data_IF_226827594150
#
_entry.id   IF_226827594150
#
_cell.length_a   1.000
_cell.length_b   1.000
_cell.length_c   1.000
_cell.angle_alpha   90.00
_cell.angle_beta   90.00
_cell.angle_gamma   90.00
#
_symmetry.space_group_name_H-M   'P 1'
#
loop_
_entity.id
_entity.type
_entity.pdbx_description
1 polymer ?
#
# COMPACT_ATOMS: atom_id res chain seq x y z
N UNK A 1 -15.84 17.86 -4.51
CA UNK A 1 -14.73 18.11 -5.37
C UNK A 1 -14.77 17.86 -6.16
N UNK A 2 -14.25 16.63 -6.49
CA UNK A 2 -14.04 15.98 -8.06
C UNK A 2 -15.11 16.04 -8.95
N UNK A 3 -16.30 15.84 -8.51
CA UNK A 3 -17.87 16.12 -9.42
C UNK A 3 -17.76 17.63 -10.10
N UNK A 4 -17.47 18.29 -8.75
CA UNK A 4 -17.35 20.08 -9.09
C UNK A 4 -16.29 20.52 -10.30
N UNK A 5 -14.90 19.73 -10.15
CA UNK A 5 -14.08 20.04 -11.45
C UNK A 5 -14.47 19.32 -12.71
N UNK A 6 -14.72 18.27 -12.52
CA UNK A 6 -15.59 17.24 -13.91
C UNK A 6 -17.02 18.36 -14.56
N UNK A 7 -17.77 18.49 -13.80
CA UNK A 7 -19.32 19.34 -14.35
C UNK A 7 -18.66 20.83 -14.68
N UNK A 8 -17.70 21.47 -14.50
CA UNK A 8 -17.33 23.03 -14.80
C UNK A 8 -16.16 22.70 -15.85
N UNK A 9 -15.46 21.61 -15.84
CA UNK A 9 -13.92 22.01 -16.90
C UNK A 9 -14.09 20.32 -17.96
N UNK A 10 -14.85 19.56 -17.82
CA UNK A 10 -15.66 18.70 -18.78
C UNK A 10 -14.03 17.85 -18.71
N UNK A 11 -13.59 17.44 -17.42
CA UNK A 11 -11.98 16.77 -17.09
C UNK A 11 -12.97 15.57 -16.98
N UNK A 12 -11.94 14.28 -17.80
CA UNK A 12 -12.32 13.43 -18.20
C UNK A 12 -11.97 12.56 -16.73
N UNK A 13 -12.53 11.54 -15.85
CA UNK A 13 -13.05 10.73 -14.95
C UNK A 13 -11.28 9.97 -14.70
N UNK A 14 -11.09 9.55 -16.07
CA UNK A 14 -9.59 8.67 -15.99
C UNK A 14 -8.69 9.80 -15.58
N UNK A 15 -8.62 10.72 -15.52
CA UNK A 15 -7.31 11.52 -15.26
C UNK A 15 -6.75 12.04 -13.61
N UNK A 16 -8.20 11.54 -12.80
CA UNK A 16 -7.75 11.26 -11.41
C UNK A 16 -7.11 9.94 -11.28
N UNK A 17 -6.55 10.03 -9.85
CA UNK A 17 -5.80 9.42 -9.14
C UNK A 17 -5.97 9.72 -7.90
N UNK A 18 -6.53 9.08 -6.45
CA UNK A 18 -6.81 9.29 -5.39
C UNK A 18 -5.69 8.52 -5.09
N UNK A 19 -4.51 9.03 -4.04
CA UNK A 19 -3.80 8.15 -3.13
C UNK A 19 -4.49 8.52 -1.68
N UNK A 20 -4.32 7.47 -0.87
CA UNK A 20 -4.82 7.31 0.52
C UNK A 20 -4.33 7.14 1.27
N UNK A 21 -3.23 7.45 2.87
CA UNK A 21 -2.58 7.16 3.97
C UNK A 21 -3.23 6.22 4.64
N UNK A 22 -3.24 5.02 5.30
CA UNK A 22 -4.38 4.99 6.87
C UNK A 22 -5.57 5.30 6.68
N UNK A 23 -6.40 5.40 6.89
CA UNK A 23 -7.60 5.89 7.38
C UNK A 23 -8.19 7.01 5.95
N UNK A 24 -7.39 7.31 5.06
CA UNK A 24 -7.35 7.99 3.90
C UNK A 24 -7.72 6.65 2.76
N UNK A 25 -6.94 5.80 2.66
CA UNK A 25 -7.68 4.85 1.62
C UNK A 25 -8.52 4.96 1.49
N UNK A 26 -9.70 4.65 2.33
CA UNK A 26 -11.11 4.01 2.52
C UNK A 26 -11.63 5.25 2.28
N UNK A 27 -10.84 6.72 2.66
CA UNK A 27 -11.77 7.91 2.15
C UNK A 27 -11.69 7.98 0.46
N UNK A 28 -10.43 7.70 -0.06
CA UNK A 28 -10.55 7.42 -1.50
C UNK A 28 -11.17 6.37 -2.22
N UNK A 29 -11.25 5.26 -1.42
CA UNK A 29 -12.60 4.47 -2.07
C UNK A 29 -13.48 4.81 -2.01
N UNK A 30 -14.07 5.52 -0.74
CA UNK A 30 -15.38 5.85 -0.41
C UNK A 30 -15.97 6.88 -1.68
N UNK A 31 -14.95 8.28 -1.82
CA UNK A 31 -15.13 8.89 -3.15
C UNK A 31 -15.18 8.90 -4.72
N UNK A 32 -13.95 7.40 -4.89
CA UNK A 32 -14.62 7.02 -6.12
C UNK A 32 -15.13 6.35 -6.48
N UNK A 33 -15.79 5.30 -5.76
CA UNK A 33 -16.90 4.69 -6.06
C UNK A 33 -17.95 5.91 -6.36
N UNK A 34 -18.53 7.48 -5.92
CA UNK A 34 -19.12 8.34 -5.81
C UNK A 34 -18.78 8.88 -7.62
N UNK A 35 -17.66 8.59 -8.24
CA UNK A 35 -16.79 9.09 -9.52
C UNK A 35 -17.25 7.98 -10.01
N UNK A 36 -18.12 7.95 -11.22
CA UNK A 36 -18.02 6.96 -12.06
C UNK A 36 -16.80 6.85 -13.40
N UNK A 37 -16.00 5.84 -13.34
CA UNK A 37 -14.94 5.86 -14.25
C UNK A 37 -13.42 6.91 -13.41
N UNK A 38 -13.36 6.18 -12.37
CA UNK A 38 -11.80 7.13 -11.69
C UNK A 38 -10.87 6.27 -12.19
N UNK A 39 -10.05 6.74 -12.31
CA UNK A 39 -8.77 6.02 -12.80
C UNK A 39 -8.47 5.09 -12.24
N UNK A 40 -8.10 5.68 -11.04
CA UNK A 40 -6.96 4.85 -9.95
C UNK A 40 -7.40 5.15 -8.55
N UNK A 41 -7.31 4.52 -7.50
CA UNK A 41 -6.76 4.74 -6.16
C UNK A 41 -5.66 3.61 -5.64
N UNK A 42 -5.16 4.51 -5.11
CA UNK A 42 -3.66 3.79 -4.36
C UNK A 42 -3.93 3.93 -2.69
N UNK A 43 -4.23 2.77 -2.02
CA UNK A 43 -4.04 2.55 -0.82
C UNK A 43 -2.72 2.53 -0.38
N UNK A 44 -2.04 3.45 0.87
CA UNK A 44 -1.18 3.54 1.53
C UNK A 44 -1.06 2.64 2.49
N UNK A 45 -1.04 1.33 3.19
CA UNK A 45 -1.18 0.94 4.49
C UNK A 45 -2.45 1.18 4.88
N UNK A 46 -3.43 0.74 4.42
CA UNK A 46 -5.41 0.44 4.99
C UNK A 46 -5.25 0.24 6.19
N UNK A 47 -6.07 1.41 7.04
CA UNK A 47 -5.60 1.17 8.10
C UNK A 47 -6.46 -0.23 8.76
N UNK A 48 -6.19 -1.09 10.19
CA UNK A 48 -6.42 -2.00 10.45
C UNK A 48 -7.82 -2.14 11.12
N UNK A 49 -8.54 -3.46 11.58
CA UNK A 49 -9.74 -3.68 11.90
C UNK A 49 -9.35 -3.10 13.23
N UNK A 50 -8.85 -2.43 14.32
CA UNK A 50 -8.70 -2.26 15.34
C UNK A 50 -8.83 -0.51 15.30
N UNK A 51 -8.77 -0.20 14.29
CA UNK A 51 -9.35 1.08 13.72
C UNK A 51 -10.55 1.32 13.10
N UNK A 52 -10.97 0.13 12.51
CA UNK A 52 -11.93 0.16 11.53
C UNK A 52 -12.92 -0.90 12.23
N UNK A 53 -13.15 -1.39 13.42
CA UNK A 53 -14.03 -2.09 13.87
C UNK A 53 -15.43 -2.05 14.11
N UNK A 54 -15.85 -0.57 13.61
CA UNK A 54 -17.21 -0.17 13.44
C UNK A 54 -17.30 0.02 12.05
N UNK A 55 -16.64 0.38 11.52
CA UNK A 55 -16.83 0.46 10.07
C UNK A 55 -17.63 -0.61 8.72
N UNK A 56 -18.61 -0.63 8.32
CA UNK A 56 -19.89 -1.25 7.39
C UNK A 56 -18.67 -1.88 6.21
N UNK A 57 -19.13 -2.44 6.15
CA UNK A 57 -18.45 -3.35 4.34
C UNK A 57 -18.33 -1.92 3.20
N UNK A 58 -19.04 -0.93 3.56
CA UNK A 58 -19.55 -0.51 2.39
C UNK A 58 -18.36 0.67 2.72
N UNK A 59 -17.86 1.07 3.60
CA UNK A 59 -16.74 2.06 3.85
C UNK A 59 -15.40 1.48 3.45
N UNK A 60 -15.06 0.37 3.63
CA UNK A 60 -13.63 -0.07 3.23
C UNK A 60 -13.11 0.26 2.01
N UNK A 61 -12.34 0.44 1.49
CA UNK A 61 -11.42 0.51 0.42
C UNK A 61 -11.36 -0.80 -0.60
N UNK A 62 -11.90 -0.77 -1.46
CA UNK A 62 -12.28 -2.30 -2.49
C UNK A 62 -11.59 -1.97 -3.91
N UNK A 63 -11.28 -3.13 -4.86
CA UNK A 63 -10.62 -3.22 -6.29
C UNK A 63 -12.15 -2.57 -7.13
N UNK A 64 -13.42 -2.69 -7.17
CA UNK A 64 -14.01 -2.16 -7.57
C UNK A 64 -14.55 -0.54 -7.48
N UNK A 65 -13.99 0.36 -6.44
CA UNK A 65 -13.97 1.05 -5.91
C UNK A 65 -13.42 2.03 -7.56
N UNK A 66 -12.36 1.99 -8.06
CA UNK A 66 -11.95 2.70 -9.34
C UNK A 66 -11.73 1.22 -10.16
N UNK A 67 -11.34 2.14 -11.62
CA UNK A 67 -10.98 1.42 -12.94
C UNK A 67 -9.29 0.32 -12.60
N UNK A 68 -8.51 0.76 -11.47
CA UNK A 68 -7.84 0.45 -11.12
C UNK A 68 -7.29 0.58 -9.16
N UNK A 69 -7.10 -0.34 -8.85
CA UNK A 69 -6.57 -0.22 -7.24
C UNK A 69 -5.76 -1.12 -6.86
N UNK A 70 -4.74 -0.11 -6.60
CA UNK A 70 -3.43 -0.82 -5.93
C UNK A 70 -3.27 -0.81 -4.68
N UNK A 71 -2.71 -1.30 -3.93
CA UNK A 71 -2.55 -1.69 -2.37
C UNK A 71 -0.79 -1.67 -1.62
N UNK A 72 -0.37 -1.44 -0.78
CA UNK A 72 0.77 -1.78 -0.04
C UNK A 72 0.69 -1.49 1.04
N UNK A 73 0.88 -2.90 1.61
CA UNK A 73 0.89 -3.31 2.88
C UNK A 73 2.38 -2.88 3.78
N UNK A 74 2.52 -2.51 4.94
CA UNK A 74 3.47 -2.49 5.56
C UNK A 74 3.67 -2.48 7.27
N UNK A 75 2.33 -2.20 7.63
CA UNK A 75 2.09 -2.43 9.09
C UNK A 75 1.65 -3.67 9.86
N UNK A 76 0.99 -4.41 9.06
CA UNK A 76 0.44 -5.26 10.07
C UNK A 76 0.85 -6.64 11.75
N UNK A 77 -0.11 -6.28 12.08
CA UNK A 77 0.61 -7.04 13.25
C UNK A 77 -0.48 -8.42 14.08
N UNK A 78 -0.34 -9.23 14.05
CA UNK A 78 -1.06 -10.58 14.03
C UNK A 78 -2.00 -10.31 15.11
N UNK A 79 -1.41 -10.10 16.71
CA UNK A 79 -1.88 -9.88 17.77
C UNK A 79 -3.08 -8.38 18.10
N UNK A 80 -3.43 -7.87 16.61
CA UNK A 80 -4.15 -7.11 16.07
C UNK A 80 -3.87 -5.45 16.61
N UNK A 81 -2.63 -5.46 17.31
CA UNK A 81 -1.95 -3.70 17.52
C UNK A 81 -1.18 -3.41 16.13
N UNK A 82 -1.33 -3.77 15.19
CA UNK A 82 -0.75 -3.34 13.80
C UNK A 82 -1.73 -2.30 13.42
N UNK A 83 -1.25 -1.27 12.48
CA UNK A 83 -2.15 0.13 12.25
C UNK A 83 -2.48 -0.26 10.83
N UNK A 84 -2.22 -1.30 10.03
CA UNK A 84 -2.49 -1.96 9.09
C UNK A 84 -3.07 -3.17 8.56
N UNK A 85 -3.74 -2.68 7.56
CA UNK A 85 -4.74 -4.69 7.05
C UNK A 85 -3.73 -5.15 6.53
N UNK A 86 -3.89 -6.75 6.51
CA UNK A 86 -3.36 -7.71 5.54
C UNK A 86 -4.19 -8.66 4.83
N UNK A 87 -5.30 -8.25 4.86
CA UNK A 87 -6.51 -8.60 3.91
C UNK A 87 -6.10 -8.09 2.48
N UNK A 88 -6.02 -8.69 1.44
CA UNK A 88 -5.94 -8.32 -0.01
C UNK A 88 -7.29 -7.39 -0.35
N UNK A 89 -7.38 -6.07 -0.74
CA UNK A 89 -8.67 -4.97 -1.10
C UNK A 89 -8.33 -4.98 -2.54
N UNK A 90 -7.19 -4.67 -2.85
CA UNK A 90 -6.84 -3.96 -4.50
C UNK A 90 -7.08 -4.98 -5.52
N UNK A 91 -7.01 -4.18 -6.64
CA UNK A 91 -6.76 -5.50 -8.00
C UNK A 91 -5.20 -6.01 -7.88
N UNK A 92 -4.31 -5.28 -7.45
CA UNK A 92 -2.85 -5.47 -6.68
C UNK A 92 -2.76 -5.38 -5.62
N UNK A 93 -2.12 -5.82 -4.84
CA UNK A 93 -1.99 -5.72 -3.64
C UNK A 93 -0.29 -6.37 -2.91
N UNK A 94 0.26 -5.11 -2.86
CA UNK A 94 1.87 -5.45 -3.08
C UNK A 94 2.24 -5.35 -1.37
N UNK A 95 2.82 -6.26 -0.85
CA UNK A 95 3.17 -6.83 0.29
C UNK A 95 4.50 -6.26 0.40
N UNK A 96 5.10 -5.13 1.41
CA UNK A 96 6.90 -4.76 1.39
C UNK A 96 7.27 -5.52 2.33
N UNK A 97 8.46 -5.96 1.86
CA UNK A 97 8.79 -7.06 2.78
C UNK A 97 7.89 -7.69 4.03
N UNK A 98 6.88 -8.18 3.14
CA UNK A 98 6.08 -9.41 3.50
C UNK A 98 5.31 -8.28 4.37
N UNK A 99 4.54 -7.20 4.16
CA UNK A 99 3.50 -6.42 5.32
C UNK A 99 3.52 -6.27 6.42
N UNK A 100 4.39 -6.48 7.17
CA UNK A 100 4.50 -6.87 8.81
C UNK A 100 5.51 -5.88 9.53
N UNK A 101 7.28 -6.09 9.20
CA UNK A 101 8.08 -5.36 9.51
C UNK A 101 8.98 -4.72 8.39
N UNK A 102 8.99 -3.48 8.95
CA UNK A 102 9.99 -2.87 7.63
C UNK A 102 11.41 -2.51 8.16
N UNK A 103 12.14 -2.77 7.02
CA UNK A 103 13.61 -3.07 7.25
C UNK A 103 14.28 -1.48 8.08
N UNK A 104 13.87 -0.76 7.79
CA UNK A 104 14.10 0.88 8.28
C UNK A 104 13.68 0.80 9.56
N UNK A 105 12.32 0.01 9.92
CA UNK A 105 11.75 0.67 11.01
C UNK A 105 12.21 -0.60 12.38
N UNK A 106 13.59 -0.03 12.83
CA UNK A 106 14.03 -0.85 13.82
C UNK A 106 14.58 0.06 15.05
N UNK A 107 14.75 0.02 16.02
CA UNK A 107 15.51 0.59 16.98
C UNK A 107 16.68 1.39 16.92
N UNK A 108 16.28 2.57 17.03
CA UNK A 108 17.73 3.73 17.27
C UNK A 108 17.45 4.37 15.45
N UNK A 109 16.51 3.86 14.76
CA UNK A 109 16.56 4.52 13.44
C UNK A 109 15.15 5.40 13.48
N UNK A 110 15.49 6.69 12.48
CA UNK A 110 14.74 7.63 12.92
C UNK A 110 13.41 7.88 11.61
N UNK A 111 12.15 8.00 11.84
CA UNK A 111 11.29 7.84 11.18
C UNK A 111 10.30 9.43 11.24
N UNK A 112 9.97 9.60 9.77
CA UNK A 112 9.28 10.59 9.95
C UNK A 112 7.62 11.09 9.89
N UNK A 113 6.85 11.52 10.89
CA UNK A 113 5.61 11.74 11.14
C UNK A 113 4.84 13.28 10.47
N UNK A 114 3.39 12.86 10.34
CA UNK A 114 2.38 13.43 9.95
C UNK A 114 3.19 14.94 9.55
N UNK A 115 3.61 15.92 10.87
CA UNK A 115 4.01 16.84 10.99
C UNK A 115 5.48 17.42 10.55
N UNK A 116 5.86 15.94 9.93
CA UNK A 116 7.56 16.85 9.42
C UNK A 116 8.71 16.30 11.01
N UNK A 117 7.83 16.06 12.23
CA UNK A 117 8.56 15.68 12.94
C UNK A 117 9.04 14.38 12.78
N UNK A 118 10.63 14.81 13.46
CA UNK A 118 11.45 13.44 13.45
C UNK A 118 11.51 12.86 14.54
N UNK A 119 10.95 11.02 14.95
CA UNK A 119 11.00 10.66 16.11
C UNK A 119 11.73 9.56 15.97
N UNK A 120 12.44 9.36 17.07
CA UNK A 120 13.40 8.02 17.27
C UNK A 120 12.52 6.56 17.44
N UNK A 121 12.69 5.82 16.76
CA UNK A 121 12.06 4.62 17.25
C UNK A 121 13.13 3.95 18.86
N UNK A 122 11.83 4.12 19.62
CA UNK A 122 12.30 3.68 21.18
C UNK A 122 11.76 2.50 21.71
N UNK A 123 10.80 2.40 21.03
CA UNK A 123 9.85 1.75 21.75
C UNK A 123 8.90 0.37 20.75
N UNK A 124 8.04 -0.62 20.75
CA UNK A 124 7.39 -1.22 19.89
C UNK A 124 6.49 -0.17 19.05
N UNK A 125 5.75 0.32 20.09
CA UNK A 125 4.90 1.33 19.44
C UNK A 125 5.20 2.27 18.52
N UNK A 126 6.68 3.13 18.48
CA UNK A 126 6.98 3.65 17.48
C UNK A 126 7.38 2.91 16.15
N UNK A 127 8.26 1.38 16.58
CA UNK A 127 8.02 0.70 15.45
C UNK A 127 7.03 0.51 14.40
N UNK A 128 5.85 -0.04 15.12
CA UNK A 128 4.70 0.09 14.45
C UNK A 128 4.46 1.30 13.83
N UNK A 129 4.31 2.15 14.17
CA UNK A 129 3.90 3.33 13.82
C UNK A 129 5.22 4.28 12.54
N UNK A 130 6.37 3.63 12.72
CA UNK A 130 7.50 3.68 11.50
C UNK A 130 6.72 2.84 10.39
N UNK A 131 6.75 1.12 10.37
CA UNK A 131 6.32 0.76 9.93
C UNK A 131 4.77 1.22 9.16
N UNK A 132 3.80 2.12 9.84
CA UNK A 132 2.92 2.15 9.17
C UNK A 132 3.16 3.42 8.23
N UNK A 133 4.13 4.69 8.97
CA UNK A 133 4.14 5.89 7.84
C UNK A 133 5.04 5.86 6.87
N UNK A 134 6.27 4.49 6.85
CA UNK A 134 7.14 4.26 5.58
C UNK A 134 6.72 4.36 4.24
N UNK A 135 4.96 3.42 4.15
CA UNK A 135 4.49 3.55 3.30
C UNK A 135 4.59 4.79 2.44
N UNK A 136 4.21 5.81 2.87
CA UNK A 136 4.50 7.09 2.20
C UNK A 136 5.93 7.49 1.60
N UNK A 137 7.13 7.23 2.86
CA UNK A 137 8.22 7.11 2.09
C UNK A 137 8.05 6.57 0.96
N UNK A 138 7.91 4.83 0.88
CA UNK A 138 8.16 4.03 -0.38
C UNK A 138 7.53 4.44 -1.78
N UNK A 139 6.32 4.89 -1.29
CA UNK A 139 5.67 5.73 -2.58
C UNK A 139 6.23 6.90 -2.97
N UNK A 140 6.22 7.77 -2.28
CA UNK A 140 7.46 8.73 -3.00
C UNK A 140 8.94 8.78 -3.43
N UNK A 141 9.39 7.54 -3.20
CA UNK A 141 10.79 7.31 -3.74
C UNK A 141 10.50 6.39 -4.80
N UNK A 142 9.52 5.79 -5.19
CA UNK A 142 8.88 5.32 -6.54
C UNK A 142 8.43 6.18 -7.35
N UNK A 143 8.44 7.37 -7.04
CA UNK A 143 7.65 8.92 -8.00
C UNK A 143 9.36 8.72 -9.10
N UNK A 144 10.50 8.40 -8.46
CA UNK A 144 11.68 8.94 -9.21
C UNK A 144 11.79 7.70 -10.30
N UNK A 145 12.14 8.41 -11.52
CA UNK A 145 12.54 7.59 -12.79
C UNK A 145 13.86 6.69 -12.36
N UNK A 146 14.45 6.66 -11.19
CA UNK A 146 16.13 5.95 -11.36
C UNK A 146 15.98 4.69 -9.86
N UNK A 147 14.60 4.94 -9.72
CA UNK A 147 14.40 3.90 -8.50
C UNK A 147 13.20 2.83 -8.34
N UNK A 148 13.43 1.41 -8.89
CA UNK A 148 12.18 0.93 -9.25
C UNK A 148 11.83 0.35 -8.15
N UNK A 149 10.84 -0.14 -7.68
CA UNK A 149 10.07 -1.29 -6.50
C UNK A 149 9.81 -2.49 -7.33
N UNK A 150 10.27 -3.12 -8.17
CA UNK A 150 10.17 -4.29 -8.63
C UNK A 150 9.30 -5.48 -7.78
N UNK A 151 8.20 -5.46 -7.95
CA UNK A 151 7.60 -6.76 -7.55
C UNK A 151 7.19 -8.07 -8.05
N UNK A 152 7.09 -9.19 -7.18
CA UNK A 152 6.61 -10.35 -7.79
C UNK A 152 5.73 -10.85 -7.45
N UNK A 153 4.65 -11.15 -8.15
CA UNK A 153 3.48 -12.15 -8.51
C UNK A 153 3.56 -13.38 -6.90
N UNK A 154 2.55 -13.04 -5.57
CA UNK A 154 3.01 -14.62 -4.99
C UNK A 154 1.49 -15.16 -4.23
N UNK A 155 1.26 -15.81 -5.26
CA UNK A 155 -0.21 -16.75 -5.37
C UNK A 155 -0.28 -17.47 -3.82
N UNK A 156 0.23 -17.85 -3.39
CA UNK A 156 0.00 -18.27 -1.73
C UNK A 156 0.36 -17.18 -0.70
N UNK A 157 0.40 -16.34 -0.98
CA UNK A 157 0.94 -14.90 0.05
C UNK A 157 0.52 -15.19 1.39
N UNK A 158 -0.59 -15.11 2.08
CA UNK A 158 -0.69 -15.81 3.54
C UNK A 158 -0.34 -17.11 3.95
N UNK A 159 0.03 -18.07 3.38
CA UNK A 159 0.65 -19.11 3.67
C UNK A 159 1.73 -18.97 3.79
N UNK A 160 2.67 -18.38 2.88
CA UNK A 160 4.10 -17.71 2.50
C UNK A 160 4.37 -16.64 4.06
N UNK A 161 3.75 -15.75 4.52
CA UNK A 161 4.28 -14.73 4.98
C UNK A 161 3.63 -15.36 6.75
N UNK A 162 2.09 -16.20 6.86
CA UNK A 162 2.10 -16.40 7.90
C UNK A 162 2.60 -17.47 8.85
N UNK A 163 3.78 -18.16 7.57
CA UNK A 163 5.01 -19.34 8.03
C UNK A 163 5.97 -18.94 8.74
N UNK A 164 6.11 -19.37 10.57
CA UNK A 164 7.40 -18.79 11.04
C UNK A 164 8.56 -18.89 10.66
N UNK A 165 9.00 -19.74 9.50
CA UNK A 165 10.25 -20.63 8.87
C UNK A 165 10.51 -19.34 7.21
N UNK A 166 9.49 -19.46 6.51
CA UNK A 166 9.77 -19.06 5.11
C UNK A 166 10.05 -17.35 4.91
N UNK A 167 8.77 -16.56 5.88
CA UNK A 167 8.55 -15.47 5.86
C UNK A 167 9.00 -14.41 4.59
N UNK A 168 9.18 -15.48 3.79
CA UNK A 168 9.91 -14.83 1.96
C UNK A 168 8.40 -15.76 1.12
N UNK A 169 8.12 -14.45 0.53
CA UNK A 169 7.26 -15.49 -0.73
C UNK A 169 8.24 -16.35 -1.32
N UNK A 170 8.13 -17.62 -1.86
CA UNK A 170 8.77 -18.96 -2.66
C UNK A 170 7.95 -18.56 -3.95
N UNK A 171 7.79 -17.75 -4.33
CA UNK A 171 7.83 -17.59 -5.57
C UNK A 171 7.90 -18.63 -6.77
N UNK A 172 7.30 -18.95 -7.58
CA UNK A 172 7.58 -19.37 -8.75
C UNK A 172 7.29 -19.08 -10.25
N UNK A 173 6.37 -18.00 -9.60
CA UNK A 173 5.76 -16.96 -10.88
C UNK A 173 7.05 -16.01 -11.63
N UNK A 174 7.00 -16.12 -12.98
CA UNK A 174 7.61 -14.57 -13.17
C UNK A 174 6.61 -13.39 -13.74
N UNK A 175 5.59 -13.15 -13.14
CA UNK A 175 5.05 -12.57 -13.33
C UNK A 175 5.30 -11.31 -12.30
N UNK A 176 5.89 -9.98 -13.37
CA UNK A 176 6.03 -8.69 -12.29
C UNK A 176 5.42 -7.84 -12.02
N UNK A 177 5.53 -6.72 -11.41
CA UNK A 177 4.95 -5.25 -11.51
C UNK A 177 5.44 -4.34 -10.37
N UNK A 178 5.35 -3.09 -11.43
CA UNK A 178 5.87 -1.86 -10.66
C UNK A 178 4.88 -1.29 -9.46
N UNK A 179 5.83 -1.68 -8.21
CA UNK A 179 4.97 -0.91 -6.98
C UNK A 179 4.84 0.52 -6.72
N UNK A 180 3.99 1.35 -6.33
CA UNK A 180 4.15 2.76 -6.18
C UNK A 180 3.42 3.66 -7.39
N UNK A 181 4.29 4.64 -7.45
CA UNK A 181 3.82 5.67 -8.85
C UNK A 181 3.59 5.04 -9.86
N UNK A 182 4.10 4.08 -10.51
CA UNK A 182 4.08 3.37 -11.76
C UNK A 182 3.53 2.32 -12.03
N UNK A 183 2.73 2.00 -11.04
CA UNK A 183 1.85 0.45 -10.96
C UNK A 183 1.00 0.78 -12.31
N UNK A 184 0.30 -0.37 -12.85
CA UNK A 184 -0.18 -0.50 -13.48
C UNK A 184 -1.13 -1.22 -13.88
N UNK A 185 -2.46 -1.38 -14.38
CA UNK A 185 -3.45 -2.78 -14.13
C UNK A 185 -2.97 -3.89 -14.53
N UNK A 186 -2.64 -4.94 -14.69
CA UNK A 186 -2.48 -5.85 -15.57
C UNK A 186 -3.45 -6.86 -15.95
N UNK A 187 -3.72 -6.86 -17.34
CA UNK A 187 -4.92 -7.31 -17.63
C UNK A 187 -4.89 -8.76 -17.29
N UNK A 188 -5.91 -9.12 -17.31
CA UNK A 188 -6.71 -10.68 -16.97
C UNK A 188 -5.85 -11.35 -15.79
N UNK A 189 -5.44 -10.08 -14.81
CA UNK A 189 -5.32 -10.97 -13.19
C UNK A 189 -5.86 -10.65 -12.18
N UNK A 190 -6.06 -11.96 -11.71
CA UNK A 190 -7.50 -12.06 -10.67
C UNK A 190 -7.14 -11.03 -9.73
N UNK A 191 -8.53 -9.97 -9.30
CA UNK A 191 -8.63 -9.78 -8.52
C UNK A 191 -7.88 -9.61 -6.97
N UNK A 192 -7.89 -9.03 -6.23
CA UNK A 192 -6.62 -9.37 -4.75
C UNK A 192 -5.67 -10.07 -5.24
N UNK A 193 -4.64 -10.06 -6.37
CA UNK A 193 -3.42 -10.65 -6.46
C UNK A 193 -2.42 -9.74 -5.80
N UNK A 194 -1.82 -10.95 -4.77
CA UNK A 194 -0.57 -10.15 -4.04
C UNK A 194 0.56 -10.35 -4.76
N UNK A 195 1.27 -9.68 -4.73
CA UNK A 195 2.40 -9.03 -4.58
C UNK A 195 3.37 -8.69 -3.47
N UNK A 196 4.97 -9.34 -3.51
CA UNK A 196 6.04 -9.24 -2.96
C UNK A 196 7.11 -8.13 -3.27
N UNK A 197 7.38 -7.17 -2.48
CA UNK A 197 8.55 -6.78 -2.56
C UNK A 197 9.48 -6.35 -1.78
N UNK A 198 10.81 -6.68 -2.19
CA UNK A 198 11.46 -6.72 -0.94
C UNK A 198 12.48 -4.93 -1.05
N UNK A 199 13.12 -4.64 -0.04
CA UNK A 199 13.43 -3.10 -0.10
C UNK A 199 14.79 -2.90 0.58
N UNK A 200 15.77 -1.98 0.43
CA UNK A 200 16.47 -1.73 0.78
C UNK A 200 16.18 -1.26 2.36
N UNK A 201 17.16 -1.18 3.37
CA UNK A 201 17.00 -0.31 4.59
C UNK A 201 16.99 0.99 4.68
N UNK A 202 17.49 1.97 3.55
CA UNK A 202 17.68 3.34 3.63
C UNK A 202 17.07 3.65 2.14
N UNK A 203 16.84 5.05 2.05
CA UNK A 203 16.61 5.46 0.92
C UNK A 203 17.64 5.29 -0.32
N UNK A 204 17.11 5.09 -1.42
CA UNK A 204 16.12 5.47 -1.86
C UNK A 204 14.83 4.12 -1.98
N UNK A 205 15.52 3.34 -0.76
CA UNK A 205 14.81 1.70 -0.56
C UNK A 205 14.63 0.79 -1.68
N UNK A 206 14.19 1.12 -3.23
CA UNK A 206 14.51 0.35 -4.29
C UNK A 206 15.65 -0.46 -3.99
N UNK A 207 16.08 -1.90 -4.73
CA UNK A 207 17.15 -2.43 -5.09
C UNK A 207 17.62 -2.38 -6.07
N UNK A 208 16.89 -2.01 -7.68
CA UNK A 208 16.89 -1.93 -8.68
C UNK A 208 17.19 -0.09 -8.70
N UNK A 209 18.59 0.13 -9.49
CA UNK A 209 18.90 1.70 -10.01
C UNK A 209 18.76 1.39 -11.28
N UNK A 210 17.62 2.16 -12.08
CA UNK A 210 17.86 2.27 -13.92
C UNK A 210 18.98 2.97 -13.90
#
# INVERSE_FOLDING_TARGET
>A
MVHFVINHTGTDPLKFHCIGHSLGAHVCGHAARRVPNLNRVTGLDPGGITIIRLLRDDILLKSTDADYVDVMHTSFIQTGLGLGILQPIGDVDFYVNGGIDQKHCKFGNEYKVFKGDVLKIETVFDQNLCDHFIAIDYFTNSIRDDCEFLATECRSFLKAVLNPILKVCPSRSRLTARMGFHSEKILGLAPRSAFYVDTLEFPPYCKELK
#
